data_IF_751079214253
#
_entry.id   IF_751079214253
#
_cell.length_a   1.000
_cell.length_b   1.000
_cell.length_c   1.000
_cell.angle_alpha   90.00
_cell.angle_beta   90.00
_cell.angle_gamma   90.00
#
_symmetry.space_group_name_H-M   'P 1'
#
loop_
_entity.id
_entity.type
_entity.pdbx_description
1 polymer ?
#
# COMPACT_ATOMS: atom_id res chain seq x y z
N UNK A 1 15.55 3.67 -21.75
CA UNK A 1 15.91 4.61 -20.07
C UNK A 1 14.66 4.41 -19.14
N UNK A 2 14.25 3.05 -19.24
CA UNK A 2 13.35 2.69 -17.71
C UNK A 2 14.14 2.17 -15.97
N UNK A 3 15.52 1.63 -16.74
CA UNK A 3 16.64 1.44 -15.67
C UNK A 3 16.61 2.59 -14.63
N UNK A 4 16.20 3.79 -14.85
CA UNK A 4 16.32 5.13 -13.72
C UNK A 4 14.84 5.19 -13.16
N UNK A 5 13.89 5.27 -13.45
CA UNK A 5 12.92 5.37 -13.57
C UNK A 5 12.38 4.04 -12.56
N UNK A 6 13.13 2.63 -12.95
CA UNK A 6 12.95 1.61 -11.72
C UNK A 6 13.41 1.92 -10.75
N UNK A 7 14.81 2.36 -10.54
CA UNK A 7 15.30 2.35 -9.57
C UNK A 7 14.95 3.62 -8.66
N UNK A 8 14.37 4.86 -9.32
CA UNK A 8 14.01 6.20 -8.41
C UNK A 8 12.58 5.64 -8.24
N UNK A 9 11.21 4.61 -8.43
CA UNK A 9 10.02 4.48 -8.21
C UNK A 9 11.05 3.39 -7.17
N UNK A 10 11.30 2.25 -6.68
CA UNK A 10 11.81 1.23 -6.33
C UNK A 10 12.60 1.79 -4.80
N UNK A 11 13.43 2.70 -5.18
CA UNK A 11 14.25 3.74 -3.63
C UNK A 11 12.99 4.68 -2.90
N UNK A 12 12.07 5.11 -3.68
CA UNK A 12 11.56 5.91 -2.63
C UNK A 12 10.27 5.15 -2.29
N UNK A 13 9.55 4.21 -2.69
CA UNK A 13 8.66 3.49 -2.24
C UNK A 13 9.52 2.30 -0.74
N UNK A 14 10.58 1.71 -1.13
CA UNK A 14 11.41 1.07 -0.28
C UNK A 14 11.51 2.25 0.70
N UNK A 15 12.21 3.37 0.68
CA UNK A 15 12.35 4.09 1.51
C UNK A 15 11.05 4.93 2.69
N UNK A 16 10.09 4.75 1.86
CA UNK A 16 8.77 5.37 2.29
C UNK A 16 7.98 3.64 2.72
N UNK A 17 8.15 2.54 2.75
CA UNK A 17 7.57 1.64 3.67
C UNK A 17 8.89 1.20 4.70
N UNK A 18 10.20 1.62 4.81
CA UNK A 18 10.86 1.14 5.75
C UNK A 18 10.85 1.48 7.04
N UNK A 19 9.93 1.93 7.70
CA UNK A 19 9.56 2.45 9.03
C UNK A 19 8.05 2.38 8.88
N UNK A 20 7.21 1.59 8.46
CA UNK A 20 5.89 1.15 8.72
C UNK A 20 5.40 0.38 9.64
N UNK A 21 3.94 0.26 10.20
CA UNK A 21 3.51 -0.38 11.26
C UNK A 21 3.56 -1.55 10.84
N UNK A 22 3.73 -1.80 9.69
CA UNK A 22 3.42 -3.17 9.07
C UNK A 22 4.40 -4.51 8.98
N UNK A 23 5.40 -3.43 9.07
CA UNK A 23 6.64 -4.67 9.52
C UNK A 23 6.71 -4.82 10.72
N UNK A 24 6.17 -4.33 11.75
CA UNK A 24 6.56 -4.75 13.18
C UNK A 24 5.42 -5.70 13.21
N UNK A 25 4.55 -5.66 12.69
CA UNK A 25 3.30 -7.01 13.12
C UNK A 25 3.83 -7.81 12.30
N UNK A 26 4.73 -7.92 11.03
CA UNK A 26 5.59 -8.91 10.38
C UNK A 26 6.67 -9.89 11.41
N UNK A 27 7.17 -8.50 11.93
CA UNK A 27 7.95 -9.55 12.70
C UNK A 27 7.64 -10.07 14.05
N UNK A 28 6.66 -9.42 14.19
CA UNK A 28 5.70 -10.13 15.67
C UNK A 28 5.04 -11.56 15.31
N UNK A 29 4.52 -11.69 13.99
CA UNK A 29 3.99 -12.81 13.44
C UNK A 29 5.09 -13.87 13.22
N UNK A 30 6.76 -13.43 12.47
CA UNK A 30 7.32 -14.24 12.48
C UNK A 30 7.97 -14.57 13.90
N UNK A 31 7.83 -13.88 14.63
CA UNK A 31 8.84 -14.43 16.33
C UNK A 31 7.98 -15.38 16.58
N UNK A 32 6.35 -15.19 16.68
CA UNK A 32 5.40 -16.28 16.99
C UNK A 32 5.51 -17.63 15.90
N UNK A 33 5.45 -17.15 15.03
CA UNK A 33 5.27 -18.80 14.39
C UNK A 33 6.27 -19.39 14.37
N UNK A 34 7.78 -18.95 14.69
CA UNK A 34 9.29 -20.12 14.39
C UNK A 34 9.70 -19.88 12.57
N UNK A 35 8.39 -19.25 11.90
CA UNK A 35 9.17 -19.53 10.82
C UNK A 35 8.93 -18.36 9.70
N UNK A 36 9.60 -17.37 9.72
CA UNK A 36 10.41 -16.45 9.29
C UNK A 36 9.91 -16.32 7.71
N UNK A 37 10.57 -17.57 6.82
CA UNK A 37 10.21 -17.20 5.28
C UNK A 37 8.98 -17.84 4.99
N UNK A 38 7.93 -18.24 5.38
CA UNK A 38 6.38 -18.36 5.22
C UNK A 38 5.67 -17.21 5.22
N UNK A 39 6.11 -16.27 6.35
CA UNK A 39 5.87 -15.09 6.98
C UNK A 39 6.23 -13.91 5.90
N UNK A 40 7.49 -14.22 5.03
CA UNK A 40 7.90 -13.09 4.22
C UNK A 40 6.97 -13.42 2.80
N UNK A 41 7.45 -15.05 2.34
CA UNK A 41 6.36 -15.00 1.41
C UNK A 41 5.01 -14.52 1.19
N UNK A 42 4.27 -14.92 2.47
CA UNK A 42 2.97 -14.67 2.38
C UNK A 42 2.85 -13.34 2.15
N UNK A 43 3.42 -12.27 3.28
CA UNK A 43 3.25 -11.10 3.30
C UNK A 43 3.94 -10.19 1.66
N UNK A 44 4.77 -10.94 0.90
CA UNK A 44 5.38 -10.27 -0.51
C UNK A 44 4.25 -10.77 -1.15
N UNK A 45 3.61 -11.65 -1.29
CA UNK A 45 2.91 -12.12 -2.27
C UNK A 45 1.14 -11.80 -2.24
N UNK A 46 0.94 -11.30 -1.10
CA UNK A 46 -0.31 -10.64 -0.70
C UNK A 46 0.11 -9.09 -1.08
N UNK A 47 1.41 -8.54 -1.08
CA UNK A 47 1.74 -7.23 -1.50
C UNK A 47 1.65 -7.75 -2.90
N UNK A 48 1.84 -7.88 -3.78
CA UNK A 48 1.95 -8.32 -4.91
C UNK A 48 0.51 -8.35 -5.57
N UNK A 49 -0.37 -9.30 -5.02
CA UNK A 49 -1.67 -9.40 -5.41
C UNK A 49 -2.57 -8.14 -5.51
N UNK A 50 -2.42 -7.48 -4.25
CA UNK A 50 -2.92 -6.29 -3.94
C UNK A 50 -2.74 -4.97 -4.36
N UNK A 51 -1.42 -5.09 -4.97
CA UNK A 51 -0.75 -3.98 -6.19
C UNK A 51 -1.21 -4.47 -7.45
N UNK A 52 -1.04 -5.60 -7.66
CA UNK A 52 -1.92 -5.90 -9.11
C UNK A 52 -3.31 -5.37 -9.23
N UNK A 53 -4.32 -5.65 -8.15
CA UNK A 53 -5.15 -5.32 -8.19
C UNK A 53 -5.64 -3.77 -8.23
N UNK A 54 -4.64 -3.09 -7.50
CA UNK A 54 -5.02 -1.52 -7.00
C UNK A 54 -4.54 -1.19 -8.46
N UNK A 55 -3.68 -1.53 -9.42
CA UNK A 55 -3.14 -0.73 -11.14
C UNK A 55 -4.13 -1.16 -11.78
N UNK A 56 -4.98 -2.61 -11.72
CA UNK A 56 -5.94 -3.00 -12.36
C UNK A 56 -7.25 -2.00 -12.25
N UNK A 57 -7.78 -2.22 -11.39
CA UNK A 57 -8.96 -0.92 -10.93
C UNK A 57 -8.48 0.26 -10.93
N UNK A 58 -7.09 0.71 -10.63
CA UNK A 58 -7.12 2.28 -10.90
C UNK A 58 -7.20 2.90 -12.73
N UNK A 59 -6.37 1.67 -13.16
CA UNK A 59 -6.24 1.93 -14.82
C UNK A 59 -7.72 1.80 -15.38
N UNK A 60 -8.61 1.17 -14.91
CA UNK A 60 -9.94 0.78 -16.05
C UNK A 60 -10.76 2.29 -15.45
N UNK A 61 -11.02 2.67 -14.13
CA UNK A 61 -11.34 3.71 -13.30
C UNK A 61 -10.80 5.12 -14.02
N UNK A 62 -9.43 5.17 -14.33
CA UNK A 62 -8.72 6.64 -15.23
C UNK A 62 -9.10 6.66 -16.75
N UNK A 63 -9.82 5.22 -17.08
CA UNK A 63 -10.30 5.24 -18.59
C UNK A 63 -11.29 6.06 -18.40
N UNK A 64 -12.82 5.46 -17.34
CA UNK A 64 -13.97 5.87 -17.48
C UNK A 64 -14.78 7.08 -16.83
N UNK A 65 -13.17 7.85 -16.15
CA UNK A 65 -13.86 8.75 -14.71
C UNK A 65 -12.68 9.71 -15.17
N UNK A 66 -12.98 11.01 -15.14
CA UNK A 66 -12.20 12.53 -14.99
C UNK A 66 -11.38 12.24 -13.98
N UNK A 67 -9.99 12.47 -14.01
CA UNK A 67 -9.03 12.35 -13.13
C UNK A 67 -9.30 13.11 -12.10
N UNK A 68 -10.11 14.48 -11.97
CA UNK A 68 -10.55 15.02 -11.16
C UNK A 68 -11.48 14.73 -10.07
N UNK A 69 -12.37 13.28 -10.44
CA UNK A 69 -13.13 13.17 -9.94
C UNK A 69 -12.79 12.04 -9.05
N UNK A 70 -11.86 11.28 -9.46
CA UNK A 70 -11.01 10.23 -8.56
C UNK A 70 -10.32 11.00 -7.28
N UNK A 71 -9.65 12.34 -7.53
CA UNK A 71 -8.70 12.72 -6.76
C UNK A 71 -9.68 13.38 -5.45
N UNK A 72 -10.69 13.91 -6.07
CA UNK A 72 -11.64 14.57 -4.94
C UNK A 72 -12.77 13.73 -4.24
N UNK A 73 -12.38 12.10 -4.31
CA UNK A 73 -13.35 11.19 -4.17
C UNK A 73 -12.67 11.16 -2.70
N UNK A 74 -10.45 10.60 -3.44
CA UNK A 74 -9.89 9.89 -2.73
C UNK A 74 -9.32 10.98 -1.72
N UNK A 75 -9.40 12.30 -1.67
CA UNK A 75 -9.09 13.23 -0.85
C UNK A 75 -10.45 13.97 0.61
N UNK A 76 -11.30 13.63 -0.15
CA UNK A 76 -12.59 13.14 0.96
C UNK A 76 -12.45 12.10 1.81
N UNK A 77 -12.53 10.80 1.18
CA UNK A 77 -11.96 9.76 1.99
C UNK A 77 -11.05 9.56 2.80
N UNK A 78 -10.11 10.48 2.64
CA UNK A 78 -9.14 10.21 3.34
C UNK A 78 -9.31 11.18 4.58
N UNK A 79 -9.96 12.02 4.26
CA UNK A 79 -10.43 13.57 5.30
C UNK A 79 -11.26 12.73 6.22
N UNK A 80 -12.48 11.76 5.79
CA UNK A 80 -13.34 11.24 6.74
C UNK A 80 -12.66 10.25 7.41
N UNK A 81 -11.59 9.16 6.96
CA UNK A 81 -10.89 8.61 7.67
C UNK A 81 -10.21 9.21 8.86
N UNK A 82 -9.62 10.14 8.35
CA UNK A 82 -8.82 10.95 8.92
C UNK A 82 -9.37 11.41 10.83
N UNK A 83 -10.92 11.91 10.42
CA UNK A 83 -11.63 12.52 11.12
C UNK A 83 -12.19 11.29 11.91
N UNK A 84 -12.75 10.18 11.25
CA UNK A 84 -13.01 9.34 12.24
C UNK A 84 -11.97 8.74 13.29
N UNK A 85 -10.70 8.60 12.60
CA UNK A 85 -9.46 8.12 13.62
C UNK A 85 -9.17 9.18 15.09
N UNK A 86 -9.94 10.24 14.49
CA UNK A 86 -9.38 11.85 15.22
C UNK A 86 -10.43 11.38 17.14
N UNK A 87 -11.47 11.09 16.28
CA UNK A 87 -12.53 10.88 16.71
C UNK A 87 -12.32 9.80 18.08
N UNK A 88 -11.42 8.50 17.57
CA UNK A 88 -11.83 7.36 18.10
C UNK A 88 -12.59 6.69 17.93
N UNK A 89 -13.70 6.60 16.45
CA UNK A 89 -13.94 5.98 16.16
C UNK A 89 -13.95 4.77 15.57
N UNK A 90 -12.10 5.06 15.17
CA UNK A 90 -11.46 3.90 14.43
C UNK A 90 -10.11 4.55 15.14
#
# INVERSE_FOLDING_TARGET
>A
MYWKIFLLTFGAIFLAELADKTQLVGIGISAKSGKPLVVWLGSVSAYMVVTALLVLIGATLGEHFKPELIRYTGAILFVIIGMLMFLGKI
#
